data_IF_804813297977
#
_entry.id   IF_804813297977
#
_cell.length_a   1.000
_cell.length_b   1.000
_cell.length_c   1.000
_cell.angle_alpha   90.00
_cell.angle_beta   90.00
_cell.angle_gamma   90.00
#
_symmetry.space_group_name_H-M   'P 1'
#
loop_
_entity.id
_entity.type
_entity.pdbx_description
1 polymer ?
#
# COMPACT_ATOMS: atom_id res chain seq x y z
N UNK A 1 -9.36 -46.56 24.91
CA UNK A 1 -9.45 -45.92 24.12
C UNK A 1 -10.64 -44.38 23.77
N UNK A 2 -11.10 -44.57 24.52
CA UNK A 2 -11.98 -43.52 24.71
C UNK A 2 -11.47 -42.07 24.89
N UNK A 3 -10.47 -41.96 26.19
CA UNK A 3 -9.70 -40.85 26.76
C UNK A 3 -8.90 -40.76 25.73
N UNK A 4 -8.19 -41.66 25.38
CA UNK A 4 -7.08 -40.90 24.43
C UNK A 4 -7.44 -40.47 23.12
N UNK A 5 -8.51 -40.30 22.71
CA UNK A 5 -9.28 -40.11 21.48
C UNK A 5 -9.64 -38.68 22.06
N UNK A 6 -10.29 -38.46 22.96
CA UNK A 6 -10.33 -37.22 23.57
C UNK A 6 -9.29 -36.10 23.90
N UNK A 7 -8.06 -36.76 23.94
CA UNK A 7 -6.93 -35.95 24.61
C UNK A 7 -6.23 -35.67 23.49
N UNK A 8 -6.71 -36.35 21.86
CA UNK A 8 -6.52 -36.02 20.69
C UNK A 8 -6.81 -34.87 20.01
N UNK A 9 -8.60 -34.88 20.19
CA UNK A 9 -8.75 -33.75 20.22
C UNK A 9 -8.37 -32.43 20.41
N UNK A 10 -8.40 -32.16 22.01
CA UNK A 10 -7.80 -31.34 22.42
C UNK A 10 -6.40 -30.69 22.08
N UNK A 11 -5.68 -31.50 21.24
CA UNK A 11 -4.14 -31.22 21.15
C UNK A 11 -4.27 -30.97 19.45
N UNK A 12 -5.07 -31.45 19.07
CA UNK A 12 -5.22 -30.75 17.48
C UNK A 12 -6.01 -29.54 17.16
N UNK A 13 -7.04 -28.89 18.51
CA UNK A 13 -7.73 -27.79 18.64
C UNK A 13 -6.54 -26.31 18.62
N UNK A 14 -5.63 -26.84 19.53
CA UNK A 14 -4.84 -25.72 20.48
C UNK A 14 -3.72 -25.45 19.47
N UNK A 15 -3.09 -26.49 18.34
CA UNK A 15 -2.26 -26.07 17.32
C UNK A 15 -3.00 -25.20 16.33
N UNK A 16 -4.25 -25.37 15.94
CA UNK A 16 -5.21 -24.32 15.11
C UNK A 16 -5.45 -22.93 15.18
N UNK A 17 -5.15 -22.79 16.71
CA UNK A 17 -5.02 -21.23 17.32
C UNK A 17 -3.83 -20.32 16.74
N UNK A 18 -3.04 -20.94 17.09
CA UNK A 18 -1.03 -20.95 16.88
C UNK A 18 -0.93 -20.42 15.19
N UNK A 19 -2.15 -20.84 14.17
CA UNK A 19 -1.52 -20.82 12.98
C UNK A 19 -2.19 -19.33 12.12
N UNK A 20 -3.29 -19.14 13.16
CA UNK A 20 -4.31 -17.26 12.30
C UNK A 20 -3.01 -16.40 12.84
N UNK A 21 -2.00 -16.35 12.27
CA UNK A 21 -1.28 -15.02 11.95
C UNK A 21 -1.89 -14.11 10.81
N UNK A 22 -2.89 -13.51 10.87
CA UNK A 22 -3.42 -12.24 9.63
C UNK A 22 -2.63 -11.14 9.32
N UNK A 23 -2.70 -10.97 8.53
CA UNK A 23 -1.88 -10.01 7.51
C UNK A 23 -2.12 -8.67 8.24
N UNK A 24 -1.42 -7.62 8.44
CA UNK A 24 -2.02 -6.57 8.83
C UNK A 24 -1.57 -5.36 7.63
N UNK A 25 -2.42 -4.55 7.24
CA UNK A 25 -1.60 -3.39 6.48
C UNK A 25 -0.09 -2.42 7.45
N UNK A 26 0.86 -1.77 6.83
CA UNK A 26 1.34 -1.17 7.45
C UNK A 26 0.65 0.13 8.17
N UNK A 27 1.31 0.22 9.63
CA UNK A 27 0.54 1.45 10.24
C UNK A 27 1.22 2.60 9.54
N UNK A 28 0.58 3.73 8.96
CA UNK A 28 0.48 5.15 8.60
C UNK A 28 0.44 6.00 9.41
N UNK A 29 1.70 6.63 9.86
CA UNK A 29 2.44 7.40 11.06
C UNK A 29 2.37 8.75 9.85
N UNK A 30 0.99 9.61 9.21
CA UNK A 30 0.89 10.25 8.61
C UNK A 30 0.03 11.50 8.56
N UNK A 31 0.96 12.90 8.80
CA UNK A 31 -0.20 13.70 9.23
C UNK A 31 -1.34 14.07 8.58
N UNK A 32 -2.41 14.85 9.52
CA UNK A 32 -4.04 14.90 8.89
C UNK A 32 -3.96 15.74 7.70
N UNK A 33 -2.58 16.92 7.33
CA UNK A 33 -2.97 17.71 6.71
C UNK A 33 -2.95 17.47 5.48
N UNK A 34 -4.68 18.02 4.64
CA UNK A 34 -4.58 17.88 3.50
C UNK A 34 -3.59 19.28 2.58
N UNK A 35 -3.49 20.00 2.98
CA UNK A 35 -2.52 20.69 2.47
C UNK A 35 -1.32 20.85 1.84
N UNK A 36 -0.76 19.54 2.03
CA UNK A 36 0.97 19.32 1.59
C UNK A 36 0.85 18.77 0.25
N UNK A 37 1.76 18.89 -0.71
CA UNK A 37 2.30 18.40 -1.63
C UNK A 37 2.33 17.51 -1.85
N UNK A 38 3.80 16.73 -0.80
CA UNK A 38 4.01 15.05 -1.14
C UNK A 38 3.72 14.72 0.32
N UNK A 39 3.81 13.61 0.44
CA UNK A 39 3.06 12.26 1.08
C UNK A 39 4.30 11.19 1.31
N UNK A 40 4.49 10.59 2.36
CA UNK A 40 5.20 9.11 2.42
C UNK A 40 4.48 8.51 2.71
N UNK A 41 4.07 7.32 2.14
CA UNK A 41 3.55 6.05 2.62
C UNK A 41 4.69 4.94 2.77
N UNK A 42 4.67 4.38 4.18
CA UNK A 42 5.26 3.35 4.42
C UNK A 42 4.53 1.73 3.76
N UNK A 43 5.47 0.86 3.65
CA UNK A 43 5.35 -0.43 3.35
C UNK A 43 5.85 -1.24 4.07
N UNK A 44 5.22 -2.62 4.22
CA UNK A 44 5.64 -3.17 4.79
C UNK A 44 7.47 -3.81 5.03
N UNK A 45 8.10 -3.57 3.77
CA UNK A 45 9.33 -3.57 3.70
C UNK A 45 9.93 -1.81 4.14
N UNK A 46 9.94 -2.64 5.53
CA UNK A 46 10.74 -1.02 6.58
C UNK A 46 11.92 -0.50 5.76
N UNK A 47 12.00 -0.77 4.81
CA UNK A 47 13.35 0.05 3.72
C UNK A 47 12.77 1.02 2.94
N UNK A 48 11.45 0.67 2.81
CA UNK A 48 10.88 0.71 1.26
C UNK A 48 9.34 1.79 1.75
N UNK A 49 9.26 3.33 0.71
CA UNK A 49 8.22 4.08 0.86
C UNK A 49 7.90 4.10 -0.79
N UNK A 50 6.55 5.01 -0.42
CA UNK A 50 6.23 5.39 -1.79
C UNK A 50 5.89 6.84 -1.35
N UNK A 51 6.66 8.07 -1.85
CA UNK A 51 6.18 9.30 -2.42
C UNK A 51 5.53 9.52 -3.34
N UNK A 52 3.86 10.56 -2.45
CA UNK A 52 2.98 10.61 -3.60
C UNK A 52 3.12 12.43 -3.94
N UNK A 53 3.04 12.71 -5.03
CA UNK A 53 2.73 14.07 -5.21
C UNK A 53 0.89 14.07 -4.90
N UNK A 54 0.31 14.55 -3.85
CA UNK A 54 -1.02 14.83 -3.53
C UNK A 54 -1.68 15.30 -4.88
N UNK A 55 -1.58 16.00 -5.07
CA UNK A 55 -2.22 17.11 -5.97
C UNK A 55 -2.47 16.86 -7.59
N UNK A 56 -1.73 15.27 -8.09
CA UNK A 56 -1.95 14.77 -9.09
C UNK A 56 -1.31 13.31 -9.36
N UNK A 57 -1.21 13.09 -8.08
CA UNK A 57 -0.67 11.42 -7.80
C UNK A 57 0.19 10.81 -8.72
N UNK A 58 1.77 11.40 -9.44
CA UNK A 58 3.01 11.06 -9.89
C UNK A 58 3.06 10.76 -8.79
N UNK A 59 3.88 9.72 -8.67
CA UNK A 59 4.94 9.30 -7.42
C UNK A 59 5.80 8.54 -8.08
N UNK A 60 6.80 7.21 -6.25
CA UNK A 60 7.85 7.52 -6.63
C UNK A 60 8.38 6.57 -5.64
N UNK A 61 9.04 5.65 -5.89
CA UNK A 61 9.23 4.30 -4.84
C UNK A 61 10.82 5.35 -4.05
N UNK A 62 11.05 5.16 -2.57
CA UNK A 62 11.86 5.79 -2.10
C UNK A 62 12.51 4.66 -0.99
N UNK A 63 13.91 4.06 -1.07
CA UNK A 63 14.42 3.68 -0.24
C UNK A 63 15.39 3.83 0.63
N UNK A 64 15.46 3.96 1.96
CA UNK A 64 16.40 4.38 2.94
C UNK A 64 17.57 2.99 3.16
N UNK A 65 19.09 3.46 3.55
CA UNK A 65 19.65 2.50 3.78
C UNK A 65 20.93 2.95 5.01
N UNK A 66 21.47 2.01 5.73
CA UNK A 66 23.07 2.56 6.24
C UNK A 66 23.94 2.36 5.54
N UNK A 67 23.76 1.76 4.26
CA UNK A 67 25.31 1.07 3.37
C UNK A 67 24.90 1.64 1.93
N UNK A 68 24.73 3.15 1.64
CA UNK A 68 24.55 3.57 0.24
C UNK A 68 23.76 2.97 -1.07
N UNK A 69 22.61 1.99 -0.07
CA UNK A 69 21.65 1.51 -1.25
C UNK A 69 20.78 2.04 -1.25
N UNK A 70 20.75 3.45 -0.52
CA UNK A 70 19.38 4.36 -0.52
C UNK A 70 18.98 5.26 -2.03
N UNK A 71 17.85 4.92 -2.34
CA UNK A 71 17.66 5.52 -3.99
C UNK A 71 16.06 6.17 -3.72
N UNK A 72 15.35 6.71 -4.91
CA UNK A 72 14.79 7.29 -5.28
C UNK A 72 14.35 6.81 -6.92
N UNK A 73 13.16 6.43 -7.00
CA UNK A 73 12.78 5.65 -8.55
C UNK A 73 11.45 5.96 -8.80
N UNK A 74 11.27 6.85 -9.71
CA UNK A 74 9.74 6.32 -10.79
C UNK A 74 9.20 5.19 -10.25
N UNK A 75 7.99 5.34 -9.74
CA UNK A 75 6.94 4.64 -9.65
C UNK A 75 5.94 5.07 -10.57
N UNK A 76 5.39 6.12 -11.20
CA UNK A 76 4.65 6.40 -11.77
C UNK A 76 4.84 7.66 -12.24
N UNK A 77 5.34 8.55 -13.58
CA UNK A 77 5.15 9.54 -13.55
C UNK A 77 3.78 10.10 -14.35
N UNK A 78 3.06 9.41 -14.78
CA UNK A 78 1.60 9.61 -15.37
C UNK A 78 1.04 10.91 -14.47
N UNK A 79 0.41 12.08 -14.62
CA UNK A 79 -0.91 12.89 -13.99
C UNK A 79 -2.14 12.17 -13.94
N UNK A 80 -3.18 11.78 -12.96
CA UNK A 80 -3.89 11.37 -13.13
C UNK A 80 -5.32 12.37 -13.35
N UNK A 81 -5.09 13.71 -13.20
CA UNK A 81 -5.40 14.99 -13.84
C UNK A 81 -4.66 15.88 -14.25
N UNK A 82 -5.49 16.55 -15.25
CA UNK A 82 -5.14 17.68 -15.81
C UNK A 82 -4.73 19.23 -15.23
N UNK A 83 -3.35 19.49 -15.70
CA UNK A 83 -2.92 20.71 -14.56
C UNK A 83 -3.63 21.45 -14.04
N UNK A 84 -4.96 22.38 -14.58
CA UNK A 84 -5.73 23.48 -13.67
C UNK A 84 -6.60 22.42 -12.57
N UNK A 85 -6.40 20.98 -13.01
CA UNK A 85 -7.54 19.97 -11.67
C UNK A 85 -6.35 19.54 -10.60
N UNK A 86 -5.35 19.81 -10.59
CA UNK A 86 -4.47 20.12 -9.42
C UNK A 86 -4.82 20.79 -7.93
N UNK A 87 -4.96 19.67 -7.20
CA UNK A 87 -5.15 20.66 -5.89
C UNK A 87 -4.50 20.10 -4.75
N UNK A 88 -3.74 20.14 -4.02
CA UNK A 88 -3.27 19.87 -2.53
C UNK A 88 -4.04 18.80 -2.00
N UNK A 89 -3.34 17.48 -1.64
CA UNK A 89 -4.59 16.58 -0.78
C UNK A 89 -5.33 15.70 -1.95
N UNK A 90 -5.42 16.23 -3.05
CA UNK A 90 -6.58 15.64 -3.41
C UNK A 90 -5.88 13.50 -3.93
N UNK A 91 -5.19 13.30 -3.78
CA UNK A 91 -4.65 11.73 -3.68
C UNK A 91 -4.15 11.50 -2.35
N UNK A 92 -4.53 10.23 -2.29
CA UNK A 92 -4.00 9.53 -0.94
C UNK A 92 -3.71 8.33 -1.34
N UNK A 93 -3.34 7.31 -0.69
CA UNK A 93 -2.69 6.36 -0.96
C UNK A 93 -3.15 5.25 0.67
N UNK A 94 -3.86 4.19 0.34
CA UNK A 94 -4.61 3.72 1.44
C UNK A 94 -3.70 2.21 1.05
N UNK A 95 -2.94 1.24 1.98
CA UNK A 95 -1.92 0.26 2.22
C UNK A 95 -3.06 -0.90 1.96
N UNK A 96 -2.22 -1.50 1.84
CA UNK A 96 -3.34 -3.14 1.56
C UNK A 96 -2.69 -4.23 2.61
N UNK A 97 -3.06 -5.32 3.04
CA UNK A 97 -2.61 -6.36 3.80
C UNK A 97 -1.33 -7.02 2.54
N UNK A 98 -1.21 -6.54 1.22
CA UNK A 98 -0.10 -7.10 0.37
C UNK A 98 1.16 -6.00 0.50
N UNK A 99 2.30 -6.55 0.32
CA UNK A 99 3.58 -5.54 0.76
C UNK A 99 3.65 -4.54 -0.39
N UNK A 100 3.19 -5.22 -1.19
CA UNK A 100 3.72 -4.24 -3.21
C UNK A 100 2.25 -3.30 -3.59
N UNK A 101 1.21 -3.80 -2.59
CA UNK A 101 -0.38 -3.13 -3.26
C UNK A 101 -1.00 -2.23 -2.39
N UNK A 102 -0.99 -0.93 -3.11
CA UNK A 102 -2.01 -0.27 -2.36
C UNK A 102 -3.16 0.46 -3.33
N UNK A 103 -4.13 1.04 -2.73
CA UNK A 103 -5.11 2.20 -3.56
C UNK A 103 -4.60 3.27 -3.13
N UNK A 104 -5.03 3.98 -4.85
CA UNK A 104 -4.72 5.18 -4.86
C UNK A 104 -6.13 6.09 -4.44
N UNK A 105 -6.25 6.86 -3.92
CA UNK A 105 -8.07 7.47 -3.81
C UNK A 105 -7.77 9.18 -4.40
N UNK A 106 -8.39 9.31 -5.88
CA UNK A 106 -8.63 11.19 -5.61
C UNK A 106 -10.15 11.15 -4.80
N UNK A 107 -9.65 11.94 -3.85
CA UNK A 107 -10.32 12.08 -2.78
C UNK A 107 -11.33 13.43 -2.66
N UNK A 108 -11.22 13.76 -4.13
CA UNK A 108 -12.63 14.99 -5.05
C UNK A 108 -13.79 14.11 -5.47
N UNK A 109 -13.08 12.85 -6.65
CA UNK A 109 -14.34 12.79 -7.60
C UNK A 109 -14.39 10.87 -7.34
N UNK A 110 -14.00 10.24 -6.00
CA UNK A 110 -13.71 9.33 -5.65
C UNK A 110 -13.09 8.18 -6.99
N UNK A 111 -12.48 8.69 -8.13
CA UNK A 111 -11.54 7.25 -8.70
C UNK A 111 -10.80 6.81 -7.94
N UNK A 112 -10.36 5.40 -8.21
CA UNK A 112 -9.66 4.76 -7.57
C UNK A 112 -8.37 3.63 -8.50
N UNK A 113 -7.33 3.77 -8.24
CA UNK A 113 -6.06 2.83 -8.46
C UNK A 113 -6.03 1.61 -8.21
N UNK A 114 -5.41 0.49 -8.40
CA UNK A 114 -4.68 -0.08 -7.97
C UNK A 114 -3.24 -0.11 -8.25
N UNK A 115 -2.79 0.76 -7.27
CA UNK A 115 -0.95 0.49 -7.11
C UNK A 115 -0.45 -0.32 -6.80
N UNK A 116 0.78 -0.84 -7.60
CA UNK A 116 1.64 -1.79 -7.82
C UNK A 116 3.32 -0.92 -7.41
N UNK A 117 4.14 -1.53 -6.34
CA UNK A 117 5.35 -1.14 -6.35
C UNK A 117 6.48 -2.30 -6.58
N UNK A 118 7.78 -2.45 -6.91
CA UNK A 118 8.19 -3.76 -6.63
C UNK A 118 9.74 -2.88 -7.35
N UNK A 119 10.96 -3.99 -7.05
CA UNK A 119 12.36 -3.49 -7.18
C UNK A 119 12.38 -3.43 -8.80
N UNK A 120 11.70 -4.32 -9.21
CA UNK A 120 11.96 -4.87 -10.93
C UNK A 120 10.67 -3.40 -11.15
N UNK A 121 11.13 -2.87 -12.47
CA UNK A 121 10.92 -2.22 -12.99
C UNK A 121 9.53 -2.39 -13.59
N UNK A 122 10.12 -3.91 -14.32
CA UNK A 122 8.68 -4.21 -15.65
C UNK A 122 7.35 -4.60 -14.15
N UNK A 123 7.40 -4.74 -13.14
CA UNK A 123 6.22 -5.00 -11.95
C UNK A 123 5.52 -4.36 -11.51
N UNK A 124 5.83 -2.91 -12.31
CA UNK A 124 5.46 -1.98 -11.46
C UNK A 124 4.52 -1.33 -12.09
N UNK A 125 3.71 -0.96 -11.61
CA UNK A 125 1.97 -0.77 -12.38
C UNK A 125 1.30 0.33 -11.73
N UNK A 126 0.25 0.97 -11.96
CA UNK A 126 -0.73 1.80 -11.11
C UNK A 126 -2.22 1.41 -12.22
N UNK A 127 -2.71 0.90 -12.27
CA UNK A 127 -4.31 0.40 -12.90
C UNK A 127 -5.20 1.33 -12.80
N UNK A 128 -6.33 1.74 -13.43
CA UNK A 128 -7.96 2.35 -12.96
C UNK A 128 -8.36 0.85 -12.66
N UNK A 129 -9.33 1.11 -11.27
CA UNK A 129 -10.22 0.35 -10.89
C UNK A 129 -11.36 0.58 -11.87
N UNK A 130 -11.94 0.38 -12.53
CA UNK A 130 -13.45 0.33 -13.17
C UNK A 130 -14.51 0.17 -12.40
N UNK A 131 -15.60 0.72 -12.18
CA UNK A 131 -16.90 0.23 -12.14
C UNK A 131 -17.52 -0.88 -12.70
N UNK A 132 -17.80 -1.96 -12.54
CA UNK A 132 -18.53 -2.70 -13.07
C UNK A 132 -19.96 -2.89 -13.66
N UNK A 133 -20.51 -1.87 -12.78
CA UNK A 133 -22.35 -1.79 -12.81
C UNK A 133 -22.42 -0.48 -13.88
N UNK A 134 -21.98 -0.80 -15.21
CA UNK A 134 -22.53 -0.07 -16.53
C UNK A 134 -23.42 -0.88 -16.97
#
# INVERSE_FOLDING_TARGET
MRTFFLTSIFALTTMLTFAQSTSQPPIQNISTDSTVVYRLFATNNTYNFIKLNTRNGQMWQVQWSLKDNQFETTLSDISRVIKNEEKNGRFFLYPTTNTYNFILLDQIDGRAWQVQWNFDAEKRMVARILNVNN
#
